data_IF_283895415237
#
_entry.id   IF_283895415237
#
_cell.length_a   1.000
_cell.length_b   1.000
_cell.length_c   1.000
_cell.angle_alpha   90.00
_cell.angle_beta   90.00
_cell.angle_gamma   90.00
#
_symmetry.space_group_name_H-M   'P 1'
#
loop_
_entity.id
_entity.type
_entity.pdbx_description
1 polymer ?
#
# COMPACT_ATOMS: atom_id res chain seq x y z
N UNK A 1 15.32 5.44 7.41
CA UNK A 1 15.54 6.47 6.94
C UNK A 1 14.86 6.56 8.81
N UNK A 2 15.16 6.76 9.44
CA UNK A 2 13.99 6.87 10.68
C UNK A 2 14.73 8.11 11.46
N UNK A 3 13.56 8.62 12.21
CA UNK A 3 12.34 8.68 12.73
C UNK A 3 11.10 8.98 11.63
N UNK A 4 11.91 9.92 10.47
CA UNK A 4 10.86 10.51 9.37
C UNK A 4 10.26 9.34 8.57
N UNK A 5 11.14 8.08 8.55
CA UNK A 5 10.28 7.31 7.22
C UNK A 5 10.97 5.83 7.61
N UNK A 6 9.55 5.43 8.55
CA UNK A 6 9.79 4.11 9.12
C UNK A 6 9.83 2.68 8.67
N UNK A 7 10.51 1.78 9.16
CA UNK A 7 10.66 0.52 7.82
C UNK A 7 9.33 -0.18 7.98
N UNK A 8 8.72 -0.02 6.85
CA UNK A 8 7.79 -1.21 6.06
C UNK A 8 7.10 0.23 5.70
N UNK A 9 7.27 1.49 5.76
CA UNK A 9 6.76 2.32 4.83
C UNK A 9 6.60 2.14 3.63
N UNK A 10 5.67 2.91 2.78
CA UNK A 10 5.85 3.22 0.81
C UNK A 10 5.75 4.80 1.45
N UNK A 11 6.47 5.47 0.52
CA UNK A 11 6.95 7.03 -0.11
C UNK A 11 6.46 7.25 -1.18
N UNK A 12 5.84 8.39 -1.58
CA UNK A 12 5.52 8.82 -2.30
C UNK A 12 6.58 9.65 -3.12
N UNK A 13 7.67 9.59 -4.59
CA UNK A 13 8.66 9.86 -5.28
C UNK A 13 8.34 10.38 -6.31
N UNK A 14 9.35 11.23 -7.09
CA UNK A 14 8.92 12.01 -8.26
C UNK A 14 10.17 11.21 -9.16
N UNK A 15 9.84 10.27 -9.93
CA UNK A 15 11.12 9.27 -10.64
C UNK A 15 11.71 10.38 -11.68
N UNK A 16 11.40 11.83 -12.67
CA UNK A 16 11.54 11.80 -13.44
C UNK A 16 12.15 13.46 -13.75
N UNK A 17 13.01 14.10 -14.17
CA UNK A 17 13.10 15.62 -14.19
C UNK A 17 15.15 15.52 -14.08
N UNK A 18 15.50 16.85 -13.83
CA UNK A 18 16.76 17.26 -13.85
C UNK A 18 17.64 16.62 -12.34
N UNK A 19 18.66 15.39 -12.92
CA UNK A 19 18.64 14.53 -11.29
C UNK A 19 20.19 15.18 -11.20
N UNK A 20 20.19 16.67 -11.23
CA UNK A 20 21.55 17.18 -11.32
C UNK A 20 20.92 18.60 -10.10
N UNK A 21 19.46 19.07 -10.39
CA UNK A 21 19.30 19.99 -8.97
C UNK A 21 19.01 20.23 -7.74
N UNK A 22 19.13 18.72 -7.38
CA UNK A 22 18.99 18.32 -5.64
C UNK A 22 20.43 19.14 -4.65
N UNK A 23 19.68 19.30 -3.53
CA UNK A 23 19.99 20.27 -2.88
C UNK A 23 20.51 19.92 -1.24
N UNK A 24 21.72 19.84 -0.61
CA UNK A 24 21.82 19.89 1.09
C UNK A 24 20.37 19.28 1.56
N UNK A 25 19.69 18.61 2.54
CA UNK A 25 18.57 18.28 2.92
C UNK A 25 17.68 17.36 2.07
N UNK A 26 17.93 16.91 1.00
CA UNK A 26 16.88 16.43 -0.07
C UNK A 26 17.15 15.13 0.42
N UNK A 27 15.83 14.30 0.30
CA UNK A 27 15.65 12.89 0.37
C UNK A 27 15.42 12.35 -1.35
N UNK A 28 16.53 11.65 -1.76
CA UNK A 28 16.82 10.62 -2.91
C UNK A 28 16.88 9.48 -3.18
N UNK A 29 15.87 8.72 -3.87
CA UNK A 29 16.48 7.39 -3.89
C UNK A 29 17.43 7.29 -5.23
N UNK A 30 18.05 6.40 -5.34
CA UNK A 30 19.22 5.77 -6.23
C UNK A 30 19.63 4.39 -6.14
N UNK A 31 19.54 4.05 -7.71
CA UNK A 31 20.52 2.66 -7.88
C UNK A 31 21.91 2.61 -6.70
N UNK A 32 22.30 1.80 -5.68
CA UNK A 32 23.36 1.17 -5.22
C UNK A 32 24.21 0.43 -5.84
N UNK A 33 23.71 -0.21 -6.50
CA UNK A 33 23.77 -1.58 -7.36
C UNK A 33 22.53 -2.09 -8.36
N UNK A 34 22.64 -2.72 -9.48
CA UNK A 34 21.67 -3.14 -10.46
C UNK A 34 20.67 -3.46 -9.50
N UNK A 35 20.25 -4.13 -8.67
CA UNK A 35 18.76 -4.96 -8.00
C UNK A 35 18.36 -4.12 -7.03
N UNK A 36 19.49 -3.32 -5.92
CA UNK A 36 19.15 -2.67 -4.93
C UNK A 36 19.01 -0.84 -4.82
N UNK A 37 17.58 -0.64 -4.67
CA UNK A 37 17.42 1.04 -4.32
C UNK A 37 17.56 1.40 -3.04
N UNK A 38 18.10 2.62 -2.77
CA UNK A 38 18.88 3.09 -1.47
C UNK A 38 18.32 4.65 -1.35
N UNK A 39 17.13 4.48 -0.08
CA UNK A 39 16.88 6.04 -0.09
C UNK A 39 17.47 6.70 0.83
N UNK A 40 18.13 7.69 0.74
CA UNK A 40 18.98 8.66 1.51
C UNK A 40 18.67 10.23 1.57
N UNK A 41 19.14 11.06 2.46
CA UNK A 41 19.19 12.14 2.52
C UNK A 41 20.72 13.06 2.12
N UNK A 42 20.92 14.01 1.24
CA UNK A 42 22.01 14.22 1.07
C UNK A 42 22.15 15.48 1.86
N UNK A 43 23.77 14.88 2.12
CA UNK A 43 24.76 16.05 3.00
C UNK A 43 25.46 16.31 2.51
N UNK A 44 25.60 16.48 1.55
CA UNK A 44 26.54 17.19 0.20
C UNK A 44 26.97 16.94 -0.78
N UNK A 45 26.65 18.48 -1.68
CA UNK A 45 26.39 18.11 -3.17
C UNK A 45 28.02 18.82 -3.66
N UNK A 46 28.26 17.82 -4.53
CA UNK A 46 29.98 18.29 -5.19
C UNK A 46 29.44 18.03 -6.60
N UNK A 47 29.60 19.87 -7.54
CA UNK A 47 29.82 19.25 -8.92
C UNK A 47 31.30 19.81 -9.29
N UNK A 48 31.88 18.99 -10.58
CA UNK A 48 32.87 18.74 -11.09
C UNK A 48 33.20 19.38 -12.43
N UNK A 49 34.51 20.20 -12.18
CA UNK A 49 34.20 20.96 -13.34
C UNK A 49 33.70 20.43 -15.29
N UNK A 50 34.00 19.27 -15.03
CA UNK A 50 33.33 18.70 -16.39
C UNK A 50 31.77 18.55 -16.41
N UNK A 51 30.82 19.32 -15.46
CA UNK A 51 29.64 19.43 -15.61
C UNK A 51 29.04 17.81 -14.66
N UNK A 52 29.65 16.95 -14.27
CA UNK A 52 28.52 16.21 -13.29
C UNK A 52 28.51 16.37 -12.12
N UNK A 53 27.69 16.01 -11.23
CA UNK A 53 27.21 15.84 -10.10
C UNK A 53 27.05 14.83 -9.16
N UNK A 54 27.82 14.93 -7.82
CA UNK A 54 28.03 13.68 -7.05
C UNK A 54 27.44 14.48 -6.10
N UNK A 55 26.74 13.06 -5.13
CA UNK A 55 25.85 13.71 -3.85
C UNK A 55 26.38 13.18 -3.01
N UNK A 56 26.65 13.08 -1.93
CA UNK A 56 26.91 12.09 -0.78
C UNK A 56 25.66 12.34 0.30
N UNK A 57 25.65 11.08 0.21
CA UNK A 57 24.39 10.70 0.98
C UNK A 57 24.32 9.96 2.61
N UNK A 58 23.44 10.22 3.49
CA UNK A 58 23.44 9.24 4.69
C UNK A 58 21.60 9.31 4.81
N UNK A 59 21.81 7.98 5.49
CA UNK A 59 20.47 7.61 6.46
C UNK A 59 20.52 8.26 7.34
N UNK A 60 18.78 8.85 7.68
CA UNK A 60 18.93 9.45 9.04
C UNK A 60 19.12 8.94 10.25
N UNK A 61 18.93 7.75 10.26
CA UNK A 61 19.56 7.06 11.60
C UNK A 61 20.69 6.37 11.39
N UNK A 62 21.43 6.54 10.67
CA UNK A 62 23.37 5.96 10.21
C UNK A 62 23.58 6.69 11.02
N UNK A 63 25.09 5.83 11.36
CA UNK A 63 26.57 7.05 12.52
C UNK A 63 27.25 7.63 11.09
N UNK A 64 27.34 6.74 9.96
CA UNK A 64 28.08 7.29 9.34
C UNK A 64 27.42 7.48 7.67
N UNK A 65 27.98 8.33 6.78
CA UNK A 65 27.74 8.58 5.66
C UNK A 65 28.21 7.28 4.81
N UNK A 66 27.62 7.24 3.29
CA UNK A 66 28.01 6.08 2.19
C UNK A 66 29.34 6.55 2.35
N UNK A 67 29.80 5.87 1.94
CA UNK A 67 31.53 5.87 1.76
C UNK A 67 32.44 6.28 0.04
N UNK A 68 31.18 5.89 -0.97
CA UNK A 68 31.20 6.65 -2.31
C UNK A 68 30.36 7.30 -2.09
N UNK A 69 30.11 8.61 -3.07
CA UNK A 69 29.41 9.31 -3.54
C UNK A 69 28.35 8.89 -4.70
N UNK A 70 27.42 9.40 -4.75
CA UNK A 70 26.14 8.78 -5.94
C UNK A 70 26.32 9.78 -7.08
N UNK A 71 26.55 9.32 -7.96
CA UNK A 71 26.98 9.97 -9.29
C UNK A 71 25.08 10.40 -9.80
N UNK A 72 24.70 11.51 -10.25
CA UNK A 72 23.62 12.13 -10.50
C UNK A 72 22.68 10.89 -11.32
N UNK A 73 23.29 10.26 -12.38
CA UNK A 73 22.59 9.83 -13.46
C UNK A 73 22.39 8.27 -12.87
N UNK A 74 22.81 7.95 -11.15
CA UNK A 74 21.75 6.69 -10.47
C UNK A 74 21.07 7.07 -9.40
N UNK A 75 20.45 8.26 -9.70
CA UNK A 75 19.27 9.17 -9.09
C UNK A 75 18.45 8.88 -9.62
N UNK A 76 16.85 7.80 -9.34
CA UNK A 76 15.95 6.91 -9.76
C UNK A 76 14.85 8.56 -9.37
N UNK A 77 14.41 8.99 -8.48
CA UNK A 77 13.28 9.31 -8.13
C UNK A 77 14.00 10.24 -6.77
N UNK A 78 13.20 11.38 -6.48
CA UNK A 78 13.11 12.55 -5.28
C UNK A 78 11.66 11.99 -4.31
N UNK A 79 11.74 11.73 -2.89
CA UNK A 79 11.24 11.90 -2.06
C UNK A 79 9.82 13.47 -1.63
N UNK A 80 8.90 13.12 -2.11
CA UNK A 80 7.78 14.35 -2.28
C UNK A 80 7.72 14.59 -0.62
N UNK A 81 8.02 14.17 0.27
CA UNK A 81 7.24 14.23 1.42
C UNK A 81 5.93 13.38 2.38
N UNK A 82 5.31 12.74 1.41
CA UNK A 82 4.33 11.93 1.64
C UNK A 82 5.11 10.71 2.15
N UNK A 83 4.71 10.05 3.25
CA UNK A 83 4.75 8.43 3.49
C UNK A 83 3.86 7.89 4.34
N UNK A 84 3.73 6.22 3.45
CA UNK A 84 2.07 5.73 4.25
C UNK A 84 2.73 4.54 5.18
N UNK A 85 3.04 5.13 6.33
CA UNK A 85 3.51 3.97 7.40
C UNK A 85 2.88 2.96 7.10
N UNK A 86 4.07 1.76 7.65
CA UNK A 86 3.22 0.40 7.58
C UNK A 86 2.47 0.16 6.50
N UNK A 87 1.96 0.37 5.22
CA UNK A 87 1.48 0.19 4.09
C UNK A 87 2.46 -1.14 3.36
N UNK A 88 3.70 -0.93 3.69
CA UNK A 88 4.61 -1.77 2.60
C UNK A 88 4.59 -3.20 3.65
N UNK A 89 4.41 -3.45 4.69
CA UNK A 89 3.91 -4.62 5.47
C UNK A 89 2.87 -5.30 5.35
N UNK A 90 1.26 -4.63 5.19
CA UNK A 90 0.35 -4.81 4.03
C UNK A 90 0.88 -5.16 2.69
N UNK A 91 1.38 -4.63 2.12
CA UNK A 91 1.44 -5.49 0.69
C UNK A 91 2.15 -6.31 0.84
N UNK A 92 3.43 -6.65 1.11
CA UNK A 92 4.15 -7.81 1.52
C UNK A 92 3.34 -9.01 1.96
N UNK A 93 2.41 -8.61 3.19
CA UNK A 93 1.47 -9.84 3.75
C UNK A 93 0.29 -10.16 2.34
N UNK A 94 -0.21 -9.02 1.71
CA UNK A 94 -0.94 -9.52 0.34
C UNK A 94 -0.52 -10.57 -0.88
N UNK A 95 0.95 -10.04 -1.00
CA UNK A 95 1.46 -10.82 -1.89
C UNK A 95 1.94 -11.92 -1.10
N UNK A 96 2.06 -12.64 0.14
CA UNK A 96 2.55 -14.31 0.89
C UNK A 96 1.25 -14.86 0.29
N UNK A 97 1.86 -16.42 0.54
CA UNK A 97 1.12 -17.34 0.08
C UNK A 97 -0.08 -17.17 1.07
N UNK A 98 0.13 -17.47 2.16
CA UNK A 98 -0.88 -17.19 3.35
C UNK A 98 -1.81 -15.73 3.13
N UNK A 99 -1.96 -14.52 2.95
CA UNK A 99 -2.13 -14.04 3.36
C UNK A 99 -2.94 -13.28 1.65
N UNK A 100 -2.77 -13.85 0.41
CA UNK A 100 -3.17 -13.75 -0.59
C UNK A 100 -4.57 -14.76 -0.32
N UNK A 101 -4.22 -16.25 -0.09
CA UNK A 101 -4.96 -16.99 0.12
C UNK A 101 -6.67 -16.36 1.09
N UNK A 102 -5.66 -15.75 2.55
CA UNK A 102 -6.86 -15.53 3.29
C UNK A 102 -7.23 -14.22 3.22
N UNK A 103 -6.80 -13.23 2.14
CA UNK A 103 -7.60 -12.15 1.26
C UNK A 103 -8.80 -12.92 0.37
N UNK A 104 -8.55 -13.67 -0.24
CA UNK A 104 -9.57 -14.29 -1.48
C UNK A 104 -10.78 -15.16 -0.45
N UNK A 105 -10.09 -15.50 0.53
CA UNK A 105 -11.27 -16.10 1.43
C UNK A 105 -12.06 -15.75 2.50
N UNK A 106 -11.65 -14.39 2.74
CA UNK A 106 -12.55 -13.79 3.54
C UNK A 106 -13.49 -13.36 3.15
N UNK A 107 -14.05 -12.55 1.54
CA UNK A 107 -14.77 -12.09 0.90
C UNK A 107 -15.94 -13.40 0.22
N UNK A 108 -15.41 -14.59 0.04
CA UNK A 108 -15.73 -15.63 0.03
C UNK A 108 -16.84 -16.31 0.63
N UNK A 109 -16.27 -16.15 2.38
CA UNK A 109 -17.42 -16.80 3.49
C UNK A 109 -18.10 -14.84 3.85
N UNK A 110 -17.79 -14.23 3.89
CA UNK A 110 -18.55 -13.09 3.99
C UNK A 110 -20.45 -13.40 2.91
N UNK A 111 -19.71 -13.39 1.53
CA UNK A 111 -20.88 -13.90 0.73
C UNK A 111 -21.36 -14.88 0.85
N UNK A 112 -20.87 -16.15 1.44
CA UNK A 112 -21.44 -17.30 1.63
C UNK A 112 -22.68 -16.91 2.94
N UNK A 113 -22.14 -16.73 3.77
CA UNK A 113 -23.15 -15.75 5.10
C UNK A 113 -23.89 -15.18 5.04
N UNK A 114 -23.54 -13.39 3.95
CA UNK A 114 -25.28 -13.18 3.43
C UNK A 114 -25.99 -14.11 2.69
N UNK A 115 -25.47 -14.71 1.65
CA UNK A 115 -26.41 -15.55 0.99
C UNK A 115 -27.00 -16.22 2.04
N UNK A 116 -26.75 -17.04 2.83
CA UNK A 116 -27.37 -18.11 3.66
C UNK A 116 -28.55 -17.73 4.51
N UNK A 117 -28.02 -15.85 5.27
CA UNK A 117 -28.72 -15.04 5.71
C UNK A 117 -29.94 -14.44 4.77
N UNK A 118 -29.88 -14.03 3.81
CA UNK A 118 -30.79 -13.90 2.87
C UNK A 118 -31.75 -15.03 2.27
N UNK A 119 -31.01 -16.00 2.14
CA UNK A 119 -32.26 -17.02 1.87
C UNK A 119 -33.14 -17.52 3.36
N UNK A 120 -32.29 -17.27 4.13
CA UNK A 120 -33.43 -17.28 5.39
C UNK A 120 -34.57 -16.57 6.08
N UNK A 121 -34.19 -15.05 5.43
CA UNK A 121 -35.18 -14.07 5.39
C UNK A 121 -35.99 -14.68 4.52
N UNK A 122 -35.71 -14.51 3.34
CA UNK A 122 -36.69 -14.66 2.38
C UNK A 122 -37.51 -15.67 2.36
N UNK A 123 -37.52 -16.88 2.96
CA UNK A 123 -38.01 -18.15 3.56
C UNK A 123 -39.18 -17.74 4.69
N UNK A 124 -38.58 -16.93 5.30
CA UNK A 124 -39.28 -16.93 6.68
C UNK A 124 -40.30 -15.59 6.80
N UNK A 125 -40.36 -14.78 5.18
CA UNK A 125 -40.86 -14.44 4.79
C UNK A 125 -42.19 -14.51 3.87
N UNK A 126 -42.27 -16.17 3.48
CA UNK A 126 -43.39 -16.73 2.85
C UNK A 126 -43.56 -17.35 3.49
N UNK A 127 -43.48 -17.72 4.77
CA UNK A 127 -43.87 -18.74 6.07
C UNK A 127 -44.99 -17.68 6.83
N UNK A 128 -44.64 -16.29 6.49
CA UNK A 128 -45.45 -14.89 7.61
C UNK A 128 -46.64 -14.71 6.59
N UNK A 129 -46.49 -14.46 5.65
CA UNK A 129 -47.92 -14.70 4.57
C UNK A 129 -49.01 -15.74 4.04
N UNK A 130 -48.90 -16.66 4.94
CA UNK A 130 -49.92 -17.62 5.04
C UNK A 130 -51.60 -16.69 5.14
N UNK A 131 -52.25 -17.09 3.98
CA UNK A 131 -53.95 -16.12 3.57
C UNK A 131 -54.08 -17.06 5.20
N UNK A 132 -55.11 -16.63 5.80
CA UNK A 132 -56.07 -16.44 7.00
C UNK A 132 -57.21 -17.34 6.10
N UNK A 133 -57.10 -18.43 5.96
CA UNK A 133 -58.56 -19.10 5.32
C UNK A 133 -59.63 -18.76 6.27
N UNK A 134 -60.69 -17.31 5.29
CA UNK A 134 -61.80 -17.50 5.59
C UNK A 134 -62.82 -18.94 5.24
N UNK A 135 -62.64 -19.27 5.87
CA UNK A 135 -63.82 -20.66 5.49
C UNK A 135 -65.42 -20.33 5.20
N UNK A 136 -65.49 -20.94 4.07
CA UNK A 136 -67.20 -21.06 3.07
C UNK A 136 -67.28 -21.98 4.52
N UNK A 137 -69.03 -21.90 5.26
CA UNK A 137 -70.00 -22.64 5.08
C UNK A 137 -70.78 -23.34 4.00
N UNK A 138 -70.50 -24.37 3.56
CA UNK A 138 -71.18 -25.24 2.68
C UNK A 138 -72.80 -25.28 3.65
N UNK A 139 -73.87 -24.79 2.94
CA UNK A 139 -74.99 -24.91 3.02
C UNK A 139 -75.90 -25.79 3.87
N UNK A 140 -77.08 -25.08 4.63
CA UNK A 140 -78.05 -25.52 5.34
C UNK A 140 -79.04 -25.16 4.58
N UNK A 141 -79.94 -26.11 3.90
CA UNK A 141 -81.27 -26.53 3.91
C UNK A 141 -82.28 -25.76 3.90
N UNK A 142 -83.60 -25.89 3.17
CA UNK A 142 -85.01 -25.81 2.97
C UNK A 142 -85.65 -24.28 2.33
#
# INVERSE_FOLDING_TARGET
MEPGIQTGSVIVVKPRGDMTRFHKGDVITFKMDEKTLVTHRITKVVKTGNGQVFYHTKGDNNNAEVPNPVLSDNVVAEYTGITIPYLGYFVNFAQSKNGSALMLMIPGVVLLLYSIYTIRRAIAEIDGKKPKNSREPSGKNV
#
